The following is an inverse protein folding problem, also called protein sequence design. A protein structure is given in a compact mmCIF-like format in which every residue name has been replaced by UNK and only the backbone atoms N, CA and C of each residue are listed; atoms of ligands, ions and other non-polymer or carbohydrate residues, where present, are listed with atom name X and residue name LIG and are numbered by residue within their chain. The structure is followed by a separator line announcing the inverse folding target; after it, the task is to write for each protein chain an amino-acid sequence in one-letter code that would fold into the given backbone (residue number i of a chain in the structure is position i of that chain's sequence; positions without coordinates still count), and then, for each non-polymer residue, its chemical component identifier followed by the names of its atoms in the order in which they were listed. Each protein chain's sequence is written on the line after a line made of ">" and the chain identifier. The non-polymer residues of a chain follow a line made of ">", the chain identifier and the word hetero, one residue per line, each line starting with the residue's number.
data_IF_565388700384
#
_entry.id   IF_565388700384
#
_cell.length_a   1.000
_cell.length_b   1.000
_cell.length_c   1.000
_cell.angle_alpha   90.00
_cell.angle_beta   90.00
_cell.angle_gamma   90.00
#
_symmetry.space_group_name_H-M   'P 1'
#
loop_
_entity.id
_entity.type
_entity.pdbx_description
1 polymer ?
#
# COMPACT_ATOMS: atom_id res chain seq x y z
N UNK A 1 51.18 25.47 44.87
CA UNK A 1 50.77 26.38 42.99
C UNK A 1 50.86 25.23 42.29
N UNK A 2 49.56 25.44 41.72
CA UNK A 2 48.96 24.26 40.61
C UNK A 2 48.72 22.83 41.05
N UNK A 3 47.32 23.05 40.49
CA UNK A 3 46.20 22.52 40.06
C UNK A 3 46.21 21.74 39.01
N UNK A 4 45.87 20.12 38.37
CA UNK A 4 45.13 19.79 37.55
C UNK A 4 44.83 18.47 37.76
N UNK A 5 43.65 18.15 37.40
CA UNK A 5 43.54 16.40 37.83
C UNK A 5 43.38 15.95 36.22
N UNK A 6 43.36 14.54 36.12
CA UNK A 6 42.81 14.13 34.73
C UNK A 6 41.71 12.79 35.10
N UNK A 7 40.81 13.09 34.75
CA UNK A 7 39.45 12.19 34.80
C UNK A 7 39.35 11.27 33.75
N UNK A 8 40.05 10.05 33.81
CA UNK A 8 40.09 9.52 32.33
C UNK A 8 38.70 8.64 32.17
N UNK A 9 37.44 9.27 31.54
CA UNK A 9 36.38 8.70 31.37
C UNK A 9 36.61 7.60 30.02
N UNK A 10 35.81 6.35 30.79
CA UNK A 10 36.34 5.49 29.34
C UNK A 10 34.79 5.68 28.61
N UNK A 11 35.18 5.68 27.46
CA UNK A 11 34.02 5.83 26.74
C UNK A 11 33.43 4.78 26.22
N UNK A 12 32.16 4.52 26.17
CA UNK A 12 31.35 3.55 25.83
C UNK A 12 30.84 3.49 24.69
N UNK A 13 31.58 3.57 23.37
CA UNK A 13 30.92 3.30 21.73
C UNK A 13 29.88 2.67 21.91
N UNK A 14 28.17 2.94 22.25
CA UNK A 14 26.78 2.47 21.43
C UNK A 14 26.97 2.31 20.12
N UNK A 15 27.37 1.03 19.29
CA UNK A 15 26.98 0.52 18.08
C UNK A 15 25.05 0.63 18.33
N UNK A 16 24.94 2.18 17.92
CA UNK A 16 22.96 1.06 17.63
C UNK A 16 23.25 0.69 16.21
N UNK A 17 22.85 -0.97 16.43
CA UNK A 17 22.02 -1.29 15.35
C UNK A 17 21.32 -0.98 14.46
N UNK A 18 21.00 -0.06 13.91
CA UNK A 18 19.80 0.27 12.86
C UNK A 18 18.91 -1.09 12.38
N UNK A 19 18.07 -1.41 12.95
CA UNK A 19 17.27 -2.57 12.64
C UNK A 19 16.47 -2.10 11.77
N UNK A 20 16.95 -2.53 10.27
CA UNK A 20 15.88 -2.19 8.93
C UNK A 20 14.71 -3.20 9.08
N UNK A 21 13.59 -2.72 9.98
CA UNK A 21 12.55 -3.03 10.04
C UNK A 21 12.34 -3.15 8.39
N UNK A 22 12.03 -4.62 8.23
CA UNK A 22 11.88 -4.85 6.98
C UNK A 22 10.06 -4.73 7.00
N UNK A 23 9.38 -3.41 6.42
CA UNK A 23 8.34 -3.19 6.41
C UNK A 23 7.01 -4.49 5.88
N UNK A 24 6.88 -5.61 6.81
CA UNK A 24 6.00 -6.57 6.07
C UNK A 24 5.12 -6.21 5.36
N UNK A 25 4.80 -6.35 4.05
CA UNK A 25 4.08 -5.57 3.23
C UNK A 25 2.21 -5.58 3.23
N UNK A 26 1.87 -5.33 3.10
CA UNK A 26 0.28 -5.76 3.75
C UNK A 26 -0.62 -6.26 2.32
N UNK A 27 -0.81 -7.33 2.39
CA UNK A 27 -1.91 -8.07 0.74
C UNK A 27 -3.57 -7.89 0.78
N UNK A 28 -3.69 -7.36 -0.10
CA UNK A 28 -4.99 -6.98 0.18
C UNK A 28 -5.73 -7.58 -1.59
N UNK A 29 -6.51 -8.62 -1.65
CA UNK A 29 -7.23 -8.98 -2.34
C UNK A 29 -8.28 -8.27 -3.30
N UNK A 30 -8.14 -7.68 -4.47
CA UNK A 30 -9.50 -7.27 -4.68
C UNK A 30 -10.02 -8.16 -5.53
N UNK A 31 -11.41 -8.41 -6.11
CA UNK A 31 -12.44 -8.94 -7.00
C UNK A 31 -13.47 -7.95 -7.40
N UNK A 32 -12.66 -7.64 -9.37
CA UNK A 32 -13.29 -6.92 -9.89
C UNK A 32 -14.78 -7.72 -10.23
N UNK A 33 -15.49 -7.17 -10.37
CA UNK A 33 -17.13 -7.57 -11.03
C UNK A 33 -17.84 -5.89 -11.66
N UNK A 34 -18.47 -6.09 -13.07
CA UNK A 34 -19.47 -5.40 -13.30
C UNK A 34 -19.86 -3.91 -12.16
N UNK A 35 -18.89 -2.83 -12.91
CA UNK A 35 -19.30 -1.65 -12.09
C UNK A 35 -18.61 -1.69 -10.27
N UNK A 36 -18.18 -2.92 -9.93
CA UNK A 36 -17.77 -2.90 -8.38
C UNK A 36 -16.49 -3.02 -8.26
N UNK A 37 -16.22 -3.11 -7.39
CA UNK A 37 -14.66 -3.61 -6.51
C UNK A 37 -15.68 -4.28 -5.39
N UNK A 38 -14.49 -5.26 -4.97
CA UNK A 38 -14.82 -6.30 -3.64
C UNK A 38 -13.36 -6.22 -2.92
N UNK A 39 -12.76 -5.84 -1.70
CA UNK A 39 -11.31 -5.88 -1.15
C UNK A 39 -11.25 -7.16 -0.18
N UNK A 40 -10.64 -7.71 0.13
CA UNK A 40 -10.68 -8.47 1.48
C UNK A 40 -10.72 -7.80 2.82
N UNK A 41 -10.01 -6.31 2.42
CA UNK A 41 -10.36 -5.41 3.59
C UNK A 41 -10.63 -3.94 3.03
N UNK A 42 -11.47 -2.89 3.51
CA UNK A 42 -11.55 -1.61 3.06
C UNK A 42 -10.22 -1.10 4.26
N UNK A 43 -9.99 -1.03 5.02
CA UNK A 43 -8.65 -0.79 6.02
C UNK A 43 -7.52 -1.25 6.53
N UNK A 44 -6.18 -0.44 6.98
CA UNK A 44 -5.05 -1.62 7.48
C UNK A 44 -4.15 -0.56 7.43
N UNK A 45 -3.15 -0.87 8.61
CA UNK A 45 -1.64 -0.02 9.02
C UNK A 45 -1.04 0.75 8.05
N UNK A 46 -0.89 1.87 7.41
CA UNK A 46 -0.17 2.66 6.57
C UNK A 46 1.37 2.21 6.17
N UNK A 47 1.74 1.97 5.03
CA UNK A 47 3.18 1.19 4.79
C UNK A 47 2.80 0.58 3.46
N UNK A 48 3.90 -0.08 3.10
CA UNK A 48 3.42 -0.80 2.06
C UNK A 48 2.61 -1.79 1.60
N UNK A 49 1.92 -1.63 0.51
CA UNK A 49 0.16 -2.43 0.01
C UNK A 49 0.80 -3.19 -0.98
N UNK A 50 0.22 -4.66 -0.98
CA UNK A 50 0.28 -5.43 -2.25
C UNK A 50 -1.49 -5.59 -2.81
N UNK A 51 -1.75 -5.14 -3.59
CA UNK A 51 -3.23 -5.44 -4.55
C UNK A 51 -3.10 -6.44 -5.24
N UNK A 52 -3.52 -7.73 -4.87
CA UNK A 52 -3.71 -8.66 -5.98
C UNK A 52 -5.09 -8.66 -7.13
N UNK A 53 -4.98 -7.57 -7.75
CA UNK A 53 -6.46 -7.69 -8.38
C UNK A 53 -6.73 -8.79 -9.79
N UNK A 54 -7.51 -9.33 -9.25
CA UNK A 54 -8.44 -10.49 -10.44
C UNK A 54 -10.07 -9.72 -10.79
N UNK A 55 -9.96 -10.07 -11.93
CA UNK A 55 -11.43 -9.64 -13.16
C UNK A 55 -12.22 -11.33 -12.98
N UNK A 56 -13.25 -10.72 -12.26
CA UNK A 56 -14.16 -11.82 -12.39
C UNK A 56 -15.46 -11.84 -12.79
N UNK A 57 -15.48 -10.59 -13.42
CA UNK A 57 -16.50 -9.92 -14.47
C UNK A 57 -16.47 -10.20 -16.08
N UNK A 58 -17.19 -9.89 -16.95
CA UNK A 58 -17.47 -10.52 -18.17
C UNK A 58 -16.82 -9.53 -19.40
N UNK A 59 -16.54 -8.01 -18.49
CA UNK A 59 -16.11 -7.29 -19.32
C UNK A 59 -14.67 -6.48 -18.41
N UNK A 60 -14.03 -5.85 -19.06
CA UNK A 60 -12.65 -5.38 -18.99
C UNK A 60 -12.34 -4.51 -17.54
N UNK A 61 -11.88 -4.79 -17.11
CA UNK A 61 -11.10 -3.61 -15.57
C UNK A 61 -10.16 -3.36 -15.16
N UNK A 62 -9.75 -1.94 -14.93
CA UNK A 62 -8.04 -2.07 -14.40
C UNK A 62 -8.79 -1.48 -12.64
N UNK A 63 -7.16 -1.29 -11.76
CA UNK A 63 -7.72 -0.62 -10.65
C UNK A 63 -7.10 0.03 -10.52
N UNK A 64 -7.19 1.68 -9.83
CA UNK A 64 -5.81 2.59 -10.13
C UNK A 64 -6.59 3.26 -8.36
N UNK A 65 -5.43 3.07 -7.84
CA UNK A 65 -5.10 4.13 -5.98
C UNK A 65 -3.88 4.18 -5.91
N UNK A 66 -3.71 5.31 -5.26
CA UNK A 66 -2.36 6.26 -4.82
C UNK A 66 -1.31 6.56 -6.49
N UNK A 67 -2.22 7.11 -7.68
CA UNK A 67 -1.46 7.97 -8.40
C UNK A 67 -0.99 6.40 -9.41
N UNK A 68 -1.33 4.62 -8.93
CA UNK A 68 -1.00 4.19 -9.67
C UNK A 68 -2.40 3.02 -10.16
N UNK A 69 -2.19 2.38 -11.31
CA UNK A 69 -2.88 1.10 -12.05
C UNK A 69 -2.48 0.21 -12.18
N UNK A 70 -2.94 -0.95 -12.33
CA UNK A 70 -3.01 -2.10 -13.04
C UNK A 70 -3.41 -2.10 -14.68
N UNK A 71 -2.56 -2.87 -15.42
CA UNK A 71 -2.61 -3.15 -17.13
C UNK A 71 -4.59 -3.45 -16.94
N UNK A 72 -4.95 -3.26 -17.90
CA UNK A 72 -6.42 -3.39 -18.32
C UNK A 72 -6.34 -5.41 -17.68
N UNK A 73 -7.49 -5.70 -17.69
CA UNK A 73 -7.57 -7.05 -17.33
C UNK A 73 -8.84 -7.46 -17.86
N UNK A 74 -8.59 -8.87 -18.82
CA UNK A 74 -9.56 -9.30 -19.19
C UNK A 74 -10.67 -10.26 -18.71
N UNK A 75 -11.32 -10.61 -18.92
CA UNK A 75 -12.42 -11.55 -18.01
C UNK A 75 -11.44 -12.56 -17.65
N UNK A 76 -10.94 -12.98 -16.35
CA UNK A 76 -10.31 -14.00 -15.73
C UNK A 76 -9.26 -13.80 -15.30
N UNK A 77 -8.68 -12.42 -15.65
CA UNK A 77 -7.25 -12.30 -15.58
C UNK A 77 -6.75 -11.37 -14.32
N UNK A 78 -5.83 -11.40 -14.05
CA UNK A 78 -5.20 -11.18 -12.56
C UNK A 78 -4.23 -10.19 -13.23
N UNK A 79 -3.67 -8.84 -11.99
CA UNK A 79 -2.59 -8.37 -11.78
C UNK A 79 -2.26 -8.22 -10.36
N UNK A 80 -0.72 -7.79 -9.95
CA UNK A 80 -0.46 -7.59 -8.99
C UNK A 80 -0.09 -5.97 -8.61
N UNK A 81 -0.67 -5.06 -7.71
CA UNK A 81 -0.07 -3.52 -7.73
C UNK A 81 0.73 -3.60 -6.27
N UNK A 82 2.24 -2.91 -6.35
CA UNK A 82 2.30 -2.65 -5.33
C UNK A 82 2.54 -1.27 -5.28
N UNK A 83 2.05 -0.63 -3.80
CA UNK A 83 2.22 0.76 -3.59
C UNK A 83 2.02 1.24 -2.35
N UNK A 84 2.69 2.44 -1.77
CA UNK A 84 2.71 2.62 -0.28
C UNK A 84 1.76 3.48 -0.12
N UNK A 85 1.58 3.35 0.85
CA UNK A 85 -0.25 3.93 1.50
C UNK A 85 0.74 4.89 2.60
N UNK A 86 0.11 6.51 2.31
CA UNK A 86 0.53 7.06 3.67
C UNK A 86 -0.62 6.81 4.65
N UNK A 87 -0.96 7.64 5.74
CA UNK A 87 -1.95 7.28 6.50
C UNK A 87 -3.05 8.28 6.24
N UNK A 88 -4.16 7.48 5.94
CA UNK A 88 -5.49 8.23 5.67
C UNK A 88 -6.20 7.57 4.86
N UNK A 89 -7.12 8.41 3.87
CA UNK A 89 -8.02 7.67 3.30
C UNK A 89 -7.32 7.90 1.77
N UNK A 90 -7.62 6.51 0.85
CA UNK A 90 -7.02 6.78 -0.49
C UNK A 90 -8.08 6.12 -1.33
N UNK A 91 -8.61 7.03 -2.33
CA UNK A 91 -9.65 7.19 -3.52
C UNK A 91 -9.02 5.67 -4.15
N UNK A 92 -9.58 4.89 -4.38
CA UNK A 92 -9.57 3.98 -5.97
C UNK A 92 -10.65 3.87 -6.74
N UNK A 93 -10.39 3.34 -8.06
CA UNK A 93 -11.76 3.73 -8.85
C UNK A 93 -10.92 2.97 -10.15
N UNK A 94 -11.96 2.60 -10.80
CA UNK A 94 -11.31 1.90 -12.59
C UNK A 94 -11.53 3.26 -13.43
N UNK A 95 -10.68 3.23 -14.56
CA UNK A 95 -10.18 4.35 -15.58
C UNK A 95 -10.56 3.71 -16.52
N UNK A 96 -11.26 2.88 -16.97
CA UNK A 96 -12.31 2.75 -18.52
C UNK A 96 -13.46 3.32 -18.25
N UNK A 97 -13.73 3.99 -19.05
CA UNK A 97 -14.76 4.58 -19.47
C UNK A 97 -15.50 5.22 -18.40
N UNK A 98 -17.12 5.25 -18.26
CA UNK A 98 -17.71 5.68 -17.44
C UNK A 98 -17.74 4.54 -16.40
N UNK A 99 -17.23 3.68 -15.97
CA UNK A 99 -17.63 2.34 -15.03
C UNK A 99 -17.20 2.93 -13.50
N UNK A 100 -16.85 3.97 -13.12
CA UNK A 100 -16.46 4.85 -12.11
C UNK A 100 -17.81 5.51 -11.78
N UNK A 101 -18.63 6.07 -12.77
CA UNK A 101 -19.72 6.58 -12.48
C UNK A 101 -20.87 5.69 -12.48
N UNK A 102 -20.91 4.90 -13.14
CA UNK A 102 -21.76 3.33 -12.77
C UNK A 102 -21.31 2.64 -10.89
N UNK A 103 -20.46 3.50 -10.54
CA UNK A 103 -20.11 3.09 -8.57
C UNK A 103 -18.96 2.49 -8.87
N UNK A 104 -17.98 2.18 -9.88
CA UNK A 104 -17.08 1.30 -9.85
C UNK A 104 -15.73 2.40 -9.37
N UNK A 105 -15.89 2.79 -8.07
CA UNK A 105 -15.07 3.32 -7.42
C UNK A 105 -14.98 3.33 -5.41
N UNK A 106 -13.89 3.54 -4.52
CA UNK A 106 -14.35 3.38 -3.60
C UNK A 106 -13.70 4.22 -2.33
N UNK A 107 -12.89 3.96 -1.15
CA UNK A 107 -11.90 4.53 -0.26
C UNK A 107 -11.40 3.53 0.10
N UNK A 108 -9.76 3.21 0.42
CA UNK A 108 -9.25 2.69 1.29
C UNK A 108 -8.35 3.51 2.27
N UNK A 109 -8.72 2.90 3.55
CA UNK A 109 -8.37 3.57 4.81
C UNK A 109 -6.93 3.41 5.34
N UNK A 110 -6.05 3.92 4.90
CA UNK A 110 -4.38 3.55 5.36
C UNK A 110 -4.75 3.76 7.05
N UNK A 111 -4.53 3.42 8.10
CA UNK A 111 -4.57 3.82 9.61
C UNK A 111 -3.14 4.27 10.26
#
# INVERSE_FOLDING_TARGET
>A
MALAAVITVLGVTSIALARTQNATATTVTVKATEFKFRLSTTRAHHGVFIFKVTNRGKIAHDFKIAGKKTVKLRPGKSATLRVTLTKGPHKYVCTIDSHASFGMKGTFRAT
#
